data_IF_882110271166
#
_entry.id   IF_882110271166
#
_cell.length_a   1.000
_cell.length_b   1.000
_cell.length_c   1.000
_cell.angle_alpha   90.00
_cell.angle_beta   90.00
_cell.angle_gamma   90.00
#
_symmetry.space_group_name_H-M   'P 1'
#
loop_
_entity.id
_entity.type
_entity.pdbx_description
1 polymer ?
#
# COMPACT_ATOMS: atom_id res chain seq x y z
N UNK A 1 36.98 16.02 -26.93
CA UNK A 1 35.91 14.64 -26.57
C UNK A 1 35.44 15.04 -24.91
N UNK A 2 36.14 15.87 -23.98
CA UNK A 2 35.15 16.07 -22.72
C UNK A 2 33.84 16.95 -22.34
N UNK A 3 33.35 17.42 -23.53
CA UNK A 3 32.28 17.87 -23.91
C UNK A 3 30.68 16.83 -23.93
N UNK A 4 31.28 15.59 -24.83
CA UNK A 4 30.74 14.70 -24.74
C UNK A 4 29.64 14.01 -23.51
N UNK A 5 31.05 13.80 -22.68
CA UNK A 5 30.94 13.01 -21.35
C UNK A 5 30.02 13.67 -20.02
N UNK A 6 30.33 15.05 -20.59
CA UNK A 6 29.92 15.89 -19.63
C UNK A 6 28.26 16.35 -20.16
N UNK A 7 28.28 16.45 -21.23
CA UNK A 7 26.45 16.71 -21.79
C UNK A 7 26.11 15.09 -21.39
N UNK A 8 26.85 13.53 -21.18
CA UNK A 8 25.84 12.72 -21.25
C UNK A 8 25.78 12.51 -19.56
N UNK A 9 26.67 13.22 -18.86
CA UNK A 9 26.24 13.39 -17.23
C UNK A 9 25.80 14.49 -16.67
N UNK A 10 25.70 15.38 -17.70
CA UNK A 10 24.62 16.89 -17.01
C UNK A 10 22.89 16.18 -17.64
N UNK A 11 23.21 15.68 -18.69
CA UNK A 11 21.28 15.67 -19.41
C UNK A 11 21.16 13.84 -19.20
N UNK A 12 22.08 12.89 -18.46
CA UNK A 12 21.77 11.72 -17.73
C UNK A 12 20.02 11.74 -17.33
N UNK A 13 19.16 10.93 -17.83
CA UNK A 13 17.98 10.54 -17.39
C UNK A 13 17.68 10.44 -15.37
N UNK A 14 18.62 10.28 -15.02
CA UNK A 14 18.67 9.85 -13.51
C UNK A 14 19.59 11.39 -12.41
N UNK A 15 19.48 11.38 -11.11
CA UNK A 15 20.39 12.20 -10.94
C UNK A 15 21.59 11.57 -10.19
N UNK A 16 22.69 12.21 -10.30
CA UNK A 16 23.61 11.59 -10.10
C UNK A 16 24.04 12.88 -9.27
N UNK A 17 25.25 12.23 -7.89
CA UNK A 17 25.38 12.91 -6.70
C UNK A 17 26.72 12.17 -6.52
N UNK A 18 27.55 13.33 -6.35
CA UNK A 18 28.90 13.13 -5.07
C UNK A 18 28.81 14.00 -4.27
N UNK A 19 28.66 13.02 -3.13
CA UNK A 19 28.74 13.18 -1.43
C UNK A 19 29.80 12.56 -0.68
N UNK A 20 30.35 13.37 -0.10
CA UNK A 20 31.21 13.04 1.50
C UNK A 20 30.61 12.44 2.36
N UNK A 21 31.57 11.25 2.68
CA UNK A 21 31.33 10.00 3.59
C UNK A 21 30.29 11.04 4.76
N UNK A 22 30.46 12.62 5.10
CA UNK A 22 29.61 13.06 5.79
C UNK A 22 28.46 13.54 5.38
N UNK A 23 27.60 13.35 4.13
CA UNK A 23 26.38 13.59 3.25
C UNK A 23 26.45 14.92 2.98
N UNK A 24 27.76 15.59 2.85
CA UNK A 24 28.00 16.64 2.18
C UNK A 24 27.60 16.72 0.66
N UNK A 25 27.15 17.58 -0.46
CA UNK A 25 27.02 17.07 -1.46
C UNK A 25 28.55 18.35 -2.01
N UNK A 26 28.78 17.92 -2.73
CA UNK A 26 30.24 17.75 -3.37
C UNK A 26 29.54 17.87 -5.03
N UNK A 27 29.11 17.55 -5.50
CA UNK A 27 28.89 17.68 -7.13
C UNK A 27 27.47 17.19 -7.51
N UNK A 28 26.82 17.43 -8.38
CA UNK A 28 25.42 17.10 -8.80
C UNK A 28 24.91 17.71 -10.29
N UNK A 29 24.56 16.74 -11.38
CA UNK A 29 23.78 16.65 -12.72
C UNK A 29 22.77 17.53 -12.15
N UNK A 30 22.37 18.33 -13.69
CA UNK A 30 21.43 18.99 -13.39
C UNK A 30 20.13 18.57 -13.40
N UNK A 31 19.49 16.78 -13.76
CA UNK A 31 18.51 16.21 -12.83
C UNK A 31 18.30 16.10 -11.52
N UNK A 32 19.33 16.07 -11.11
CA UNK A 32 19.48 16.13 -9.67
C UNK A 32 18.78 17.82 -9.08
N UNK A 33 19.75 18.84 -9.62
CA UNK A 33 19.48 19.94 -9.61
C UNK A 33 17.63 20.03 -9.99
N UNK A 34 17.17 20.07 -10.79
CA UNK A 34 15.62 19.84 -11.29
C UNK A 34 15.10 19.39 -9.78
N UNK A 35 15.08 17.93 -9.37
CA UNK A 35 14.71 17.44 -8.34
C UNK A 35 14.90 18.37 -7.15
N UNK A 36 15.97 18.80 -6.45
CA UNK A 36 16.44 19.39 -5.17
C UNK A 36 15.62 20.67 -4.88
N UNK A 37 15.45 21.54 -6.36
CA UNK A 37 14.90 23.00 -6.84
C UNK A 37 13.30 22.88 -6.76
N UNK A 38 12.79 21.73 -7.55
CA UNK A 38 11.38 21.37 -7.75
C UNK A 38 11.04 20.99 -6.04
N UNK A 39 11.83 20.80 -4.91
CA UNK A 39 11.69 20.58 -3.81
C UNK A 39 11.71 21.28 -2.65
N UNK A 40 12.15 22.04 -2.72
CA UNK A 40 13.05 23.62 -1.72
C UNK A 40 12.32 24.69 -2.60
N UNK A 41 11.93 25.75 -3.26
CA UNK A 41 11.33 26.41 -3.93
C UNK A 41 12.05 27.68 -3.97
N UNK A 42 13.59 27.15 -4.03
CA UNK A 42 14.44 28.19 -4.24
C UNK A 42 15.03 27.94 -5.70
N UNK A 43 14.73 29.00 -5.94
CA UNK A 43 15.60 28.66 -7.99
C UNK A 43 17.11 28.92 -7.71
N UNK A 44 17.83 29.43 -7.10
CA UNK A 44 19.07 30.44 -7.23
C UNK A 44 20.11 29.49 -5.73
N UNK A 45 19.62 28.88 -5.33
CA UNK A 45 20.18 27.93 -4.04
C UNK A 45 21.24 26.88 -4.85
N UNK A 46 22.39 27.30 -4.57
CA UNK A 46 23.68 26.24 -4.78
C UNK A 46 23.85 24.77 -3.70
N UNK A 47 23.34 23.62 -4.01
CA UNK A 47 23.00 22.42 -3.66
C UNK A 47 24.71 21.74 -3.17
N UNK A 48 25.75 22.33 -3.38
CA UNK A 48 26.76 22.34 -2.93
C UNK A 48 27.25 22.98 -1.31
N UNK A 49 27.90 22.03 -0.87
CA UNK A 49 28.18 22.76 0.70
C UNK A 49 27.02 21.66 1.91
N UNK A 50 26.08 21.83 1.39
CA UNK A 50 24.65 21.19 1.98
C UNK A 50 24.91 20.02 2.31
N UNK A 51 23.81 19.83 3.19
CA UNK A 51 23.83 18.23 3.39
C UNK A 51 22.35 17.58 2.92
N UNK A 52 23.05 16.18 2.31
CA UNK A 52 21.74 15.63 1.86
C UNK A 52 20.53 15.24 2.40
N UNK A 53 20.94 15.02 4.13
CA UNK A 53 20.02 14.72 4.55
C UNK A 53 19.21 15.67 5.06
N UNK A 54 19.14 16.99 4.54
CA UNK A 54 18.07 18.20 4.74
C UNK A 54 16.85 18.03 4.22
N UNK A 55 17.06 17.31 2.52
CA UNK A 55 15.82 16.94 1.81
C UNK A 55 15.32 15.48 1.97
N UNK A 56 16.13 14.78 2.96
CA UNK A 56 15.31 13.76 3.15
C UNK A 56 14.41 13.42 3.85
N UNK A 57 12.85 12.94 4.05
CA UNK A 57 11.87 12.88 4.76
C UNK A 57 12.40 12.25 6.52
N UNK A 58 12.23 12.49 7.84
CA UNK A 58 12.63 12.51 8.40
C UNK A 58 13.05 10.24 8.87
N UNK A 59 11.41 9.84 8.29
CA UNK A 59 11.81 8.77 8.32
C UNK A 59 13.39 7.86 7.49
N UNK A 60 13.02 8.50 6.49
CA UNK A 60 14.48 8.30 5.03
C UNK A 60 15.85 8.64 5.70
N UNK A 61 15.78 9.70 6.47
CA UNK A 61 17.04 10.04 7.43
C UNK A 61 17.27 9.20 8.42
N UNK A 62 16.69 8.81 9.45
CA UNK A 62 16.85 7.34 10.57
C UNK A 62 17.32 6.08 9.38
N UNK A 63 16.67 6.29 8.49
CA UNK A 63 17.23 4.77 7.55
C UNK A 63 18.41 4.88 6.91
N UNK A 64 18.75 6.26 6.46
CA UNK A 64 20.03 6.17 5.52
C UNK A 64 21.23 6.49 6.89
N UNK A 65 21.09 6.84 8.03
CA UNK A 65 22.02 6.61 9.09
C UNK A 65 22.34 5.55 9.66
N UNK A 66 21.24 4.44 9.83
CA UNK A 66 21.27 3.11 10.58
C UNK A 66 21.15 2.23 10.04
N UNK A 67 21.03 2.14 8.35
CA UNK A 67 21.16 1.30 7.39
C UNK A 67 21.71 1.58 6.38
N UNK A 68 21.79 2.78 5.58
CA UNK A 68 22.88 2.87 3.96
C UNK A 68 23.86 2.78 4.78
N UNK A 69 23.93 3.60 5.55
CA UNK A 69 25.64 4.32 5.57
C UNK A 69 26.82 3.46 6.26
N UNK A 70 25.75 2.80 7.35
CA UNK A 70 26.45 1.38 8.01
C UNK A 70 27.08 0.34 6.28
N UNK A 71 25.96 0.43 5.13
CA UNK A 71 25.99 -0.76 4.50
C UNK A 71 27.40 -0.08 3.57
N UNK A 72 27.52 0.50 3.42
CA UNK A 72 28.09 1.44 2.36
C UNK A 72 29.86 1.27 2.96
N UNK A 73 29.22 1.69 4.76
CA UNK A 73 31.19 1.86 4.60
C UNK A 73 31.70 0.05 5.17
N UNK A 74 30.69 -0.94 5.22
CA UNK A 74 30.87 -1.47 5.51
C UNK A 74 31.05 -2.30 4.32
N UNK A 75 30.79 -2.23 3.19
CA UNK A 75 30.83 -3.09 1.71
C UNK A 75 31.47 -2.57 0.45
N UNK A 76 31.63 -1.11 0.76
CA UNK A 76 31.54 -0.27 -0.34
C UNK A 76 30.52 0.44 -1.29
N UNK A 77 29.25 -0.30 -0.73
CA UNK A 77 28.43 0.21 -2.04
C UNK A 77 26.96 -0.30 -1.54
N UNK A 78 25.44 0.46 -1.97
CA UNK A 78 24.51 -0.33 -1.36
C UNK A 78 23.84 0.07 -2.98
N UNK A 79 22.63 -1.07 -3.01
CA UNK A 79 21.83 -0.93 -4.42
C UNK A 79 20.52 -1.04 -4.12
N UNK A 80 19.69 -0.06 -4.91
CA UNK A 80 17.86 0.25 -4.85
C UNK A 80 17.88 0.29 -3.31
N UNK A 81 18.64 0.98 -2.66
CA UNK A 81 18.07 1.97 -1.53
C UNK A 81 17.39 2.94 -1.21
N UNK A 82 15.88 2.34 -1.12
CA UNK A 82 14.66 3.61 -0.76
C UNK A 82 14.93 4.18 -0.21
N UNK A 83 14.88 5.91 -0.74
CA UNK A 83 14.84 6.62 -0.39
C UNK A 83 13.86 8.11 -0.48
N UNK A 84 13.06 8.69 0.61
CA UNK A 84 12.25 9.79 -0.29
C UNK A 84 12.64 11.02 0.76
N UNK A 85 12.24 12.07 -0.51
CA UNK A 85 12.79 13.05 -0.32
C UNK A 85 11.12 14.30 -0.27
N UNK A 86 11.72 15.18 0.76
CA UNK A 86 10.40 15.96 0.94
C UNK A 86 10.08 16.91 -0.23
N UNK A 87 8.83 16.65 -0.58
CA UNK A 87 8.23 17.41 -1.87
C UNK A 87 8.07 19.00 -1.59
N UNK A 88 7.81 20.10 -2.27
CA UNK A 88 7.44 21.74 -1.72
C UNK A 88 6.11 21.61 -1.56
N UNK A 89 5.00 20.77 -1.84
CA UNK A 89 3.76 20.87 -1.02
C UNK A 89 4.13 19.59 0.09
N UNK A 90 5.02 19.08 1.03
CA UNK A 90 4.58 18.43 1.68
C UNK A 90 4.67 16.85 1.17
N UNK A 91 4.61 16.67 -0.06
CA UNK A 91 4.61 15.18 -0.05
C UNK A 91 6.26 14.44 -0.15
N UNK A 92 6.16 13.55 -0.27
CA UNK A 92 7.18 12.02 -0.10
C UNK A 92 6.96 11.94 -1.71
N UNK A 93 8.31 12.04 -2.23
CA UNK A 93 8.60 11.39 -3.22
C UNK A 93 9.65 10.50 -3.07
N UNK A 94 9.51 9.10 -3.77
CA UNK A 94 10.35 7.96 -3.48
C UNK A 94 11.64 7.78 -4.74
N UNK A 95 12.39 7.72 -4.24
CA UNK A 95 13.40 7.40 -5.53
C UNK A 95 14.42 5.92 -4.61
N UNK A 96 14.80 5.28 -5.78
CA UNK A 96 15.93 4.24 -5.60
C UNK A 96 17.20 4.90 -6.03
N UNK A 97 17.92 4.39 -4.86
CA UNK A 97 19.47 5.08 -4.74
C UNK A 97 20.39 3.83 -4.97
N UNK A 98 21.26 4.02 -5.65
CA UNK A 98 22.96 3.23 -5.70
C UNK A 98 24.01 4.10 -5.49
N UNK A 99 24.64 4.04 -5.04
CA UNK A 99 25.73 4.16 -4.52
C UNK A 99 26.99 3.68 -4.08
N UNK A 100 28.46 4.23 -4.32
CA UNK A 100 29.33 3.40 -3.77
C UNK A 100 30.38 4.60 -3.82
N UNK A 101 31.17 3.84 -2.96
CA UNK A 101 32.61 4.75 -2.65
C UNK A 101 33.50 4.83 -3.69
N UNK A 102 33.76 5.64 -3.76
CA UNK A 102 35.50 6.45 -4.90
C UNK A 102 36.50 7.20 -4.24
N UNK A 103 37.58 6.91 -4.75
CA UNK A 103 38.84 7.31 -4.27
C UNK A 103 38.61 9.10 -5.27
N UNK A 104 38.99 10.18 -4.99
CA UNK A 104 39.18 11.43 -5.73
C UNK A 104 40.30 12.06 -4.88
N UNK A 105 40.91 12.77 -5.53
CA UNK A 105 42.22 14.12 -5.29
C UNK A 105 42.72 13.76 -3.92
N UNK A 106 43.07 12.27 -3.41
CA UNK A 106 43.07 12.11 -1.87
C UNK A 106 41.67 12.37 -0.90
N UNK A 107 40.81 12.41 -1.30
CA UNK A 107 39.42 12.13 -0.34
C UNK A 107 38.68 10.99 -1.00
N UNK A 108 38.19 10.54 0.31
CA UNK A 108 36.71 9.25 -0.03
C UNK A 108 35.45 10.19 0.00
N UNK A 109 35.00 9.66 -1.19
CA UNK A 109 33.72 10.09 -0.96
C UNK A 109 32.90 9.27 -1.31
N UNK A 110 30.93 9.95 -1.92
CA UNK A 110 30.83 8.35 -2.39
C UNK A 110 29.90 9.07 -3.92
N UNK A 111 29.94 7.91 -4.98
CA UNK A 111 29.17 8.53 -6.29
C UNK A 111 27.80 8.04 -5.96
N UNK A 112 26.56 8.37 -6.17
CA UNK A 112 25.24 8.01 -5.89
C UNK A 112 24.42 8.44 -7.52
N UNK A 113 23.85 7.15 -7.91
CA UNK A 113 22.69 7.70 -8.71
C UNK A 113 21.13 7.44 -8.54
N UNK A 114 20.50 8.21 -8.42
CA UNK A 114 19.21 8.35 -8.21
C UNK A 114 18.16 8.12 -9.19
N UNK A 115 17.12 7.33 -9.01
CA UNK A 115 16.02 7.24 -10.15
C UNK A 115 14.77 7.52 -9.31
N UNK A 116 13.81 8.71 -9.85
CA UNK A 116 12.78 8.62 -9.31
C UNK A 116 11.49 7.51 -9.55
N UNK A 117 10.99 6.90 -8.18
CA UNK A 117 10.01 5.92 -8.18
C UNK A 117 8.73 5.83 -7.50
N UNK A 118 8.04 6.96 -8.07
CA UNK A 118 6.82 6.71 -7.49
C UNK A 118 5.66 5.69 -7.62
N UNK A 119 6.13 5.49 -8.88
CA UNK A 119 5.21 3.67 -9.24
C UNK A 119 5.43 2.50 -8.29
N UNK A 120 6.67 2.61 -7.72
CA UNK A 120 6.95 1.18 -6.78
C UNK A 120 6.11 0.96 -5.93
N UNK A 121 5.99 2.08 -5.22
CA UNK A 121 5.10 2.23 -3.88
C UNK A 121 3.50 1.88 -4.22
N UNK A 122 2.70 2.78 -5.18
CA UNK A 122 1.81 2.59 -6.31
C UNK A 122 1.29 1.16 -6.64
N UNK A 123 2.66 0.45 -7.31
CA UNK A 123 2.54 -1.07 -7.60
C UNK A 123 2.28 -2.33 -6.18
N UNK A 124 2.86 -1.94 -5.61
CA UNK A 124 3.35 -2.81 -3.79
C UNK A 124 1.63 -1.95 -3.17
N UNK A 125 1.27 -1.27 -3.08
CA UNK A 125 -0.13 -1.06 -2.79
C UNK A 125 -0.99 -1.81 -3.76
N UNK A 126 -1.21 -1.52 -5.11
CA UNK A 126 -1.95 -2.39 -6.21
C UNK A 126 -1.80 -3.59 -5.79
N UNK A 127 -0.79 -4.31 -5.74
CA UNK A 127 -0.81 -5.68 -5.57
C UNK A 127 -1.73 -5.99 -3.93
N UNK A 128 -1.25 -5.55 -2.90
CA UNK A 128 -2.25 -5.60 -2.00
C UNK A 128 -3.49 -5.58 -2.32
N UNK A 129 -3.58 -4.63 -2.41
CA UNK A 129 -5.56 -4.53 -2.58
C UNK A 129 -5.91 -5.61 -3.54
N UNK A 130 -5.03 -5.94 -5.27
CA UNK A 130 -5.78 -6.81 -5.40
C UNK A 130 -5.39 -8.25 -4.94
N UNK A 131 -5.04 -8.67 -3.98
CA UNK A 131 -4.53 -9.61 -3.30
C UNK A 131 -5.68 -10.01 -2.17
N UNK A 132 -6.47 -8.91 -1.34
CA UNK A 132 -7.29 -9.00 -0.39
C UNK A 132 -8.94 -8.49 -0.85
N UNK A 133 -8.72 -8.15 -2.07
CA UNK A 133 -9.98 -8.38 -3.56
C UNK A 133 -10.33 -9.93 -3.57
N UNK A 134 -9.19 -10.74 -4.24
CA UNK A 134 -9.35 -11.29 -4.13
C UNK A 134 -9.57 -12.93 -3.20
N UNK A 135 -8.65 -12.50 -1.91
CA UNK A 135 -9.43 -13.16 -0.93
C UNK A 135 -10.51 -13.27 -0.73
N UNK A 136 -11.43 -11.77 -0.43
CA UNK A 136 -12.67 -11.36 -0.28
C UNK A 136 -13.66 -12.29 -1.10
N UNK A 137 -13.32 -12.26 -2.74
CA UNK A 137 -13.86 -12.97 -3.63
C UNK A 137 -14.31 -13.94 -2.93
N UNK A 138 -13.11 -15.30 -2.82
CA UNK A 138 -12.70 -16.27 -3.11
C UNK A 138 -13.92 -17.05 -1.73
N UNK A 139 -13.85 -16.40 -0.63
CA UNK A 139 -14.47 -16.73 0.60
C UNK A 139 -15.85 -16.33 0.58
N UNK A 140 -16.16 -15.29 0.02
CA UNK A 140 -17.58 -15.28 -0.60
C UNK A 140 -17.99 -16.57 -1.62
N UNK A 141 -17.34 -16.64 -2.38
CA UNK A 141 -17.74 -18.15 -3.44
C UNK A 141 -17.93 -19.37 -2.84
N UNK A 142 -16.96 -19.41 -1.69
CA UNK A 142 -16.77 -20.51 -0.77
C UNK A 142 -17.84 -20.55 0.10
N UNK A 143 -18.54 -19.32 0.47
CA UNK A 143 -19.69 -19.52 1.42
C UNK A 143 -21.00 -19.86 0.35
N UNK A 144 -21.24 -19.09 -0.52
CA UNK A 144 -22.22 -19.63 -1.59
C UNK A 144 -22.42 -21.05 -2.42
N UNK A 145 -21.16 -21.56 -2.48
CA UNK A 145 -21.00 -22.87 -3.07
C UNK A 145 -21.51 -23.95 -1.58
N UNK A 146 -20.56 -23.66 -0.07
CA UNK A 146 -21.59 -24.13 0.70
C UNK A 146 -22.21 -24.71 1.07
N UNK A 147 -23.28 -23.23 0.88
CA UNK A 147 -25.08 -22.95 1.26
C UNK A 147 -25.92 -23.37 0.14
N UNK A 148 -25.35 -23.70 -1.45
CA UNK A 148 -26.11 -24.30 -2.49
C UNK A 148 -26.03 -25.79 -2.11
N UNK A 149 -25.13 -26.18 -1.86
CA UNK A 149 -24.61 -27.64 -1.67
C UNK A 149 -25.19 -28.22 -0.61
N UNK A 150 -25.60 -27.96 0.61
CA UNK A 150 -26.28 -27.86 1.56
C UNK A 150 -27.92 -27.86 1.00
N UNK A 151 -28.32 -26.72 0.85
CA UNK A 151 -29.51 -26.59 0.25
C UNK A 151 -30.10 -27.12 -0.82
N UNK A 152 -29.41 -27.86 -1.43
CA UNK A 152 -30.05 -28.85 -2.71
C UNK A 152 -30.09 -30.29 -2.21
N UNK A 153 -29.90 -30.63 -1.19
CA UNK A 153 -29.97 -31.68 -0.32
C UNK A 153 -31.01 -31.63 1.16
N UNK A 154 -31.30 -30.05 1.55
CA UNK A 154 -32.32 -30.11 3.05
C UNK A 154 -33.66 -30.66 2.63
N UNK A 155 -34.35 -31.62 3.27
CA UNK A 155 -35.26 -32.32 3.55
C UNK A 155 -36.34 -31.39 4.51
N UNK A 156 -37.03 -30.50 3.71
CA UNK A 156 -37.93 -29.59 4.06
C UNK A 156 -37.70 -28.67 4.88
N UNK A 157 -38.30 -27.91 5.83
CA UNK A 157 -38.50 -26.51 6.17
C UNK A 157 -37.44 -25.86 7.10
N UNK A 158 -37.40 -27.20 7.98
CA UNK A 158 -36.47 -26.82 9.28
C UNK A 158 -34.80 -26.92 9.06
N UNK A 159 -34.46 -28.45 7.77
CA UNK A 159 -32.95 -27.95 7.30
C UNK A 159 -32.69 -27.15 6.58
N UNK A 160 -33.76 -26.31 5.92
CA UNK A 160 -33.66 -25.29 4.97
C UNK A 160 -33.45 -23.98 6.01
N UNK A 161 -34.45 -23.70 7.23
CA UNK A 161 -33.73 -23.08 7.72
C UNK A 161 -32.56 -22.66 9.05
N UNK A 162 -32.41 -23.79 9.12
CA UNK A 162 -30.69 -23.80 9.53
C UNK A 162 -29.98 -23.92 8.92
N UNK A 163 -29.42 -24.05 7.44
CA UNK A 163 -28.93 -23.90 6.54
C UNK A 163 -28.55 -22.18 6.43
N UNK A 164 -29.65 -21.54 6.24
CA UNK A 164 -29.54 -20.05 6.14
C UNK A 164 -28.90 -19.20 7.04
N UNK A 165 -29.68 -19.60 8.73
CA UNK A 165 -28.91 -19.39 9.35
C UNK A 165 -27.26 -19.33 9.58
N UNK A 166 -26.87 -20.65 9.29
CA UNK A 166 -25.31 -20.57 9.17
C UNK A 166 -24.47 -19.77 8.16
N UNK A 167 -25.54 -20.09 6.54
CA UNK A 167 -25.01 -18.96 6.00
C UNK A 167 -25.06 -17.59 5.75
N UNK A 168 -26.12 -17.01 6.50
CA UNK A 168 -25.79 -15.92 6.73
C UNK A 168 -25.57 -15.25 8.15
N UNK A 169 -25.10 -15.86 9.24
CA UNK A 169 -24.52 -15.95 10.08
C UNK A 169 -22.98 -15.68 9.49
N UNK A 170 -22.32 -16.85 8.93
CA UNK A 170 -21.00 -16.37 8.27
C UNK A 170 -21.03 -15.28 7.34
N UNK A 171 -21.61 -14.74 6.26
CA UNK A 171 -21.64 -13.90 5.54
C UNK A 171 -21.56 -12.48 5.89
N UNK A 172 -22.36 -12.39 7.23
CA UNK A 172 -22.55 -10.91 7.89
C UNK A 172 -21.66 -10.57 8.71
N UNK A 173 -20.96 -11.30 9.54
CA UNK A 173 -20.27 -11.54 10.51
C UNK A 173 -21.26 -11.08 11.91
N UNK A 174 -22.21 -11.28 11.70
CA UNK A 174 -23.32 -10.44 12.99
C UNK A 174 -22.96 -11.41 14.01
N UNK A 175 -23.48 -10.47 15.10
CA UNK A 175 -23.55 -11.13 16.45
C UNK A 175 -24.28 -12.27 16.47
N UNK A 176 -25.50 -12.26 16.09
CA UNK A 176 -26.84 -12.91 15.73
C UNK A 176 -27.26 -12.73 14.66
N UNK A 177 -27.99 -14.25 14.12
CA UNK A 177 -28.73 -14.03 12.91
C UNK A 177 -30.20 -14.80 13.65
N UNK A 178 -30.94 -14.61 12.72
CA UNK A 178 -32.60 -15.04 12.48
C UNK A 178 -33.14 -14.85 11.22
N UNK A 179 -33.35 -16.52 10.71
CA UNK A 179 -33.97 -17.25 9.80
C UNK A 179 -35.94 -16.83 10.57
N UNK A 180 -37.03 -16.09 9.84
CA UNK A 180 -37.98 -16.14 9.72
C UNK A 180 -38.81 -16.96 8.01
N UNK A 181 -39.61 -18.13 8.24
CA UNK A 181 -40.17 -18.19 6.89
C UNK A 181 -41.54 -18.67 7.20
N UNK A 182 -42.46 -17.61 6.83
CA UNK A 182 -43.82 -17.26 6.44
C UNK A 182 -44.24 -19.16 5.44
N UNK A 183 -45.14 -20.08 6.25
CA UNK A 183 -46.07 -20.91 5.39
C UNK A 183 -47.12 -20.82 5.66
N UNK A 184 -47.53 -20.20 4.39
CA UNK A 184 -48.98 -20.59 4.32
C UNK A 184 -49.82 -21.88 4.14
N UNK A 185 -50.94 -21.94 5.39
CA UNK A 185 -51.63 -23.54 5.11
C UNK A 185 -52.56 -23.89 4.21
N UNK A 186 -52.46 -24.85 3.51
CA UNK A 186 -53.67 -25.34 2.27
C UNK A 186 -54.96 -24.59 2.74
N UNK A 187 -55.74 -24.35 3.77
CA UNK A 187 -56.55 -23.32 3.56
C UNK A 187 -56.69 -22.14 3.18
N UNK A 188 -55.64 -21.61 3.28
CA UNK A 188 -55.07 -20.28 2.45
C UNK A 188 -55.52 -19.15 3.39
N UNK A 189 -56.40 -18.76 4.49
CA UNK A 189 -56.66 -18.22 5.33
C UNK A 189 -55.32 -18.00 6.58
N UNK A 190 -55.03 -19.61 6.75
CA UNK A 190 -54.27 -19.45 8.02
C UNK A 190 -52.60 -19.34 7.18
N UNK A 191 -51.67 -18.59 8.42
CA UNK A 191 -50.39 -18.68 8.12
C UNK A 191 -49.45 -19.22 9.43
N UNK A 192 -48.31 -20.00 9.33
CA UNK A 192 -47.73 -20.26 9.96
C UNK A 192 -46.29 -19.85 10.25
N UNK A 193 -45.69 -19.21 11.23
CA UNK A 193 -44.54 -18.70 11.14
C UNK A 193 -43.51 -19.42 12.16
N UNK A 194 -42.73 -19.97 10.95
CA UNK A 194 -41.44 -20.66 11.68
C UNK A 194 -40.20 -20.04 11.91
N UNK A 195 -39.26 -20.04 12.85
CA UNK A 195 -37.99 -19.22 13.55
C UNK A 195 -37.05 -20.08 13.55
N UNK A 196 -35.40 -19.74 13.40
CA UNK A 196 -34.40 -20.78 13.33
C UNK A 196 -33.68 -19.32 13.70
N UNK A 197 -32.48 -19.66 14.13
CA UNK A 197 -31.57 -18.49 15.28
C UNK A 197 -31.77 -18.24 16.15
N UNK A 198 -30.31 -17.17 16.87
CA UNK A 198 -30.79 -16.17 17.78
C UNK A 198 -31.19 -14.88 17.46
N UNK A 199 -32.51 -14.39 18.25
CA UNK A 199 -32.59 -13.43 18.01
C UNK A 199 -32.35 -12.64 19.82
N UNK A 200 -31.67 -11.38 20.20
CA UNK A 200 -31.89 -10.70 21.55
C UNK A 200 -32.93 -10.38 22.15
N UNK A 201 -33.00 -10.40 23.28
CA UNK A 201 -34.33 -9.88 23.35
C UNK A 201 -33.91 -8.06 23.36
N UNK A 202 -35.79 -7.89 22.68
CA UNK A 202 -35.89 -6.42 22.47
C UNK A 202 -35.83 -5.95 20.97
N UNK A 203 -34.72 -6.79 20.61
CA UNK A 203 -34.91 -6.71 18.81
C UNK A 203 -35.81 -7.63 17.75
N UNK A 204 -36.89 -5.99 18.02
CA UNK A 204 -37.80 -6.43 17.19
C UNK A 204 -37.59 -5.93 15.49
N UNK A 205 -37.86 -6.98 14.46
CA UNK A 205 -37.81 -6.18 12.94
C UNK A 205 -39.23 -5.58 13.68
N UNK A 206 -38.71 -4.23 12.45
CA UNK A 206 -40.05 -3.57 12.15
C UNK A 206 -40.39 -4.21 11.22
N UNK A 207 -41.97 -4.41 11.43
CA UNK A 207 -43.05 -5.25 10.30
C UNK A 207 -43.71 -3.81 9.73
N UNK A 208 -42.82 -3.23 8.48
CA UNK A 208 -43.24 -2.71 7.81
C UNK A 208 -44.20 -3.57 7.21
N UNK A 209 -45.88 -3.34 7.00
CA UNK A 209 -46.73 -3.87 6.15
C UNK A 209 -46.86 -3.43 4.91
N UNK A 210 -46.41 -4.12 4.19
CA UNK A 210 -46.46 -3.60 2.74
C UNK A 210 -47.99 -3.69 2.61
N UNK A 211 -48.54 -2.13 2.57
CA UNK A 211 -49.89 -1.93 2.16
C UNK A 211 -49.96 -2.26 0.77
N UNK A 212 -51.04 -2.65 0.21
CA UNK A 212 -51.82 -2.63 -0.75
C UNK A 212 -52.74 -1.97 -0.29
#
# INVERSE_FOLDING_TARGET
MTDVYEQLVDHAPVGLLTISLGGVILAYNRRMATWLHEHNGAETDTFVGRNIVDWLTPSTRMLYETRVMPQILSTGSVREAVIEIKGPDGSRVPFLMNAEVAEGDGETHLRAALLAAPGRIAFEREVVQARHDAEVASEALSLMQDATSKLAVAQGVDDLGEVLVEAAGRATHAAWTSVRIEETVADGMSTVMRQWGTTPAGAHPNHRRARG
#
